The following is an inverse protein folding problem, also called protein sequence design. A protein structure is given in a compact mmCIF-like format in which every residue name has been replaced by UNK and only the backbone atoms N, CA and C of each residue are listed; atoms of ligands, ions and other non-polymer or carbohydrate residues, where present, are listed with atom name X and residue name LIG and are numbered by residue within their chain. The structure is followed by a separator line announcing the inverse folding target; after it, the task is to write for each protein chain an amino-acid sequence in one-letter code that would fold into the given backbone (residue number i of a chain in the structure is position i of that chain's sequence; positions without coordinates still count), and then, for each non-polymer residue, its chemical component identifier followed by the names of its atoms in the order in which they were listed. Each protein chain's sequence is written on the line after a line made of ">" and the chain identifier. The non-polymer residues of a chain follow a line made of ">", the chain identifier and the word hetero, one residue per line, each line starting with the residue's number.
data_IF_719097684351
#
_entry.id   IF_719097684351
#
_cell.length_a   1.000
_cell.length_b   1.000
_cell.length_c   1.000
_cell.angle_alpha   90.00
_cell.angle_beta   90.00
_cell.angle_gamma   90.00
#
_symmetry.space_group_name_H-M   'P 1'
#
loop_
_entity.id
_entity.type
_entity.pdbx_description
1 polymer ?
#
# COMPACT_ATOMS: atom_id res chain seq x y z
N UNK A 1 -14.03 -3.74 2.59
CA UNK A 1 -12.95 -4.00 2.10
C UNK A 1 -11.76 -4.00 3.40
N UNK A 2 -10.98 -4.87 3.71
CA UNK A 2 -9.90 -4.61 4.81
C UNK A 2 -8.65 -3.57 4.28
N UNK A 3 -7.80 -3.02 5.20
CA UNK A 3 -6.82 -2.54 4.81
C UNK A 3 -5.87 -2.05 6.23
N UNK A 4 -4.35 -2.25 5.89
CA UNK A 4 -3.67 -3.01 4.75
C UNK A 4 -3.29 -4.38 5.82
N UNK A 5 -2.83 -5.38 5.53
CA UNK A 5 -2.69 -6.87 6.02
C UNK A 5 -0.97 -6.78 6.14
N UNK A 6 -0.18 -5.70 5.31
CA UNK A 6 1.14 -5.17 5.83
C UNK A 6 1.39 -3.52 5.49
N UNK A 7 1.85 -3.12 6.38
CA UNK A 7 2.20 -1.63 5.82
C UNK A 7 3.63 -1.10 7.16
N UNK A 8 4.54 -0.13 6.83
CA UNK A 8 5.71 -0.32 7.51
C UNK A 8 5.11 0.90 8.60
N UNK A 9 4.28 1.61 8.11
CA UNK A 9 3.31 3.24 9.61
C UNK A 9 3.12 2.40 10.94
N UNK A 10 2.56 1.13 10.38
CA UNK A 10 1.86 0.26 11.52
C UNK A 10 2.46 -0.60 11.71
N UNK A 11 3.77 -0.69 12.64
CA UNK A 11 4.70 -1.89 13.10
C UNK A 11 3.96 -1.70 14.70
N UNK A 12 4.46 -2.83 15.06
CA UNK A 12 4.47 -3.25 16.72
C UNK A 12 6.14 -3.30 16.91
N UNK A 13 6.64 -2.14 17.78
CA UNK A 13 8.17 -1.65 18.30
C UNK A 13 8.83 -3.06 18.98
N UNK A 14 7.70 -4.16 19.35
CA UNK A 14 8.70 -5.19 19.70
C UNK A 14 8.52 -6.26 18.88
N UNK A 15 8.42 -6.01 17.60
CA UNK A 15 8.83 -7.16 16.95
C UNK A 15 10.60 -7.00 16.27
N UNK A 16 11.21 -5.97 16.84
CA UNK A 16 12.71 -5.18 16.21
C UNK A 16 13.34 -5.84 17.60
N UNK A 17 12.83 -6.82 18.09
CA UNK A 17 13.76 -7.67 19.40
C UNK A 17 13.53 -8.98 18.28
N UNK A 18 13.37 -9.83 17.37
CA UNK A 18 13.71 -11.06 16.37
C UNK A 18 14.46 -10.18 14.97
N UNK A 19 14.75 -11.71 14.57
CA UNK A 19 15.48 -11.82 13.34
C UNK A 19 14.50 -11.35 11.75
N UNK A 20 15.09 -11.53 11.18
CA UNK A 20 14.10 -11.05 9.98
C UNK A 20 13.13 -12.36 9.49
N UNK A 21 13.48 -13.98 9.76
CA UNK A 21 13.15 -14.91 9.31
C UNK A 21 11.78 -14.57 10.40
N UNK A 22 12.15 -14.60 11.45
CA UNK A 22 10.90 -14.56 12.76
C UNK A 22 10.14 -13.42 12.44
N UNK A 23 10.38 -12.17 12.15
CA UNK A 23 9.47 -11.34 11.99
C UNK A 23 8.38 -11.87 10.85
N UNK A 24 9.16 -11.79 9.75
CA UNK A 24 8.49 -12.64 8.43
C UNK A 24 7.23 -13.77 8.81
N UNK A 25 8.11 -15.03 9.39
CA UNK A 25 6.96 -15.63 10.17
C UNK A 25 5.23 -14.94 10.95
N UNK A 26 5.82 -14.35 11.80
CA UNK A 26 4.43 -13.15 12.47
C UNK A 26 4.15 -12.30 11.23
N UNK A 27 4.42 -12.22 10.95
CA UNK A 27 3.90 -11.09 9.81
C UNK A 27 2.74 -11.94 8.73
N UNK A 28 3.07 -13.33 8.25
CA UNK A 28 2.37 -14.25 7.49
C UNK A 28 1.08 -14.92 8.42
N UNK A 29 1.62 -15.28 9.78
CA UNK A 29 0.59 -15.81 10.43
C UNK A 29 -0.74 -14.90 10.55
N UNK A 30 0.05 -13.42 11.13
CA UNK A 30 -1.08 -12.31 11.15
C UNK A 30 -2.02 -12.08 10.06
N UNK A 31 -1.39 -12.34 8.80
CA UNK A 31 -2.03 -12.44 7.55
C UNK A 31 -2.73 -13.82 7.87
N UNK A 32 -2.86 -14.18 7.95
CA UNK A 32 -3.23 -15.85 7.76
C UNK A 32 -4.41 -16.02 8.83
N UNK A 33 -4.43 -15.59 9.98
CA UNK A 33 -5.13 -15.43 10.93
C UNK A 33 -6.50 -14.46 10.46
N UNK A 34 -5.78 -13.14 10.12
CA UNK A 34 -7.07 -12.05 10.08
C UNK A 34 -7.82 -12.35 8.34
N UNK A 35 -7.34 -13.02 7.74
CA UNK A 35 -8.02 -13.31 6.40
C UNK A 35 -9.04 -14.43 6.49
N UNK A 36 -8.37 -15.55 7.96
CA UNK A 36 -9.45 -16.49 7.69
C UNK A 36 -10.45 -16.08 8.56
N UNK A 37 -10.37 -15.20 9.78
CA UNK A 37 -11.45 -15.03 10.38
C UNK A 37 -12.13 -13.47 9.97
N UNK A 38 -11.89 -13.45 9.10
CA UNK A 38 -12.80 -11.72 8.26
C UNK A 38 -13.65 -12.62 6.83
N UNK A 39 -13.37 -13.97 6.49
CA UNK A 39 -13.86 -14.79 5.26
C UNK A 39 -15.09 -14.76 5.56
N UNK A 40 -16.35 -14.32 4.13
CA UNK A 40 -17.66 -14.01 4.52
C UNK A 40 -17.80 -12.40 4.62
N UNK A 41 -17.01 -11.86 5.51
CA UNK A 41 -17.61 -10.46 6.07
C UNK A 41 -16.57 -9.54 5.40
N UNK A 42 -15.16 -9.82 4.79
CA UNK A 42 -14.16 -8.86 4.16
C UNK A 42 -13.48 -10.28 3.23
N UNK A 43 -14.04 -9.77 2.20
CA UNK A 43 -13.35 -10.40 1.03
C UNK A 43 -12.68 -9.96 0.42
N UNK A 44 -11.85 -8.29 0.24
CA UNK A 44 -11.52 -7.64 -0.66
C UNK A 44 -10.23 -7.00 0.33
N UNK A 45 -9.50 -7.15 0.11
CA UNK A 45 -7.95 -6.79 1.05
C UNK A 45 -6.78 -6.35 0.28
N UNK A 46 -6.67 -4.81 0.80
CA UNK A 46 -5.16 -4.08 0.17
C UNK A 46 -3.93 -5.47 0.96
N UNK A 47 -3.23 -5.89 0.67
CA UNK A 47 -2.49 -7.41 1.21
C UNK A 47 -1.41 -6.25 1.55
N UNK A 48 -0.88 -5.49 0.74
CA UNK A 48 0.58 -4.67 1.32
C UNK A 48 0.73 -3.27 0.71
N UNK A 49 0.82 -2.56 1.53
CA UNK A 49 0.41 -0.57 1.59
C UNK A 49 1.99 0.09 1.42
N UNK A 50 1.94 0.58 0.25
CA UNK A 50 2.95 1.81 0.19
C UNK A 50 4.54 1.04 -0.28
N UNK A 51 4.66 -0.04 -0.59
CA UNK A 51 6.07 -0.87 -0.87
C UNK A 51 6.99 0.13 -1.69
N UNK A 52 6.56 0.75 -2.54
CA UNK A 52 7.48 1.58 -3.45
C UNK A 52 8.64 2.04 -2.58
N UNK A 53 8.37 2.90 -1.36
CA UNK A 53 8.74 3.42 -0.51
C UNK A 53 9.34 2.64 0.40
N UNK A 54 9.16 1.34 1.30
CA UNK A 54 9.29 0.70 2.15
C UNK A 54 10.29 0.57 2.19
N UNK A 55 11.23 0.42 1.69
CA UNK A 55 12.89 0.05 1.85
C UNK A 55 13.68 1.07 2.12
N UNK A 56 13.12 2.43 1.46
CA UNK A 56 13.89 3.43 1.79
C UNK A 56 13.24 4.89 2.39
N UNK A 57 12.37 4.26 3.12
CA UNK A 57 11.64 5.25 3.78
C UNK A 57 12.29 5.69 5.18
N UNK A 58 13.56 6.67 5.12
CA UNK A 58 13.85 6.85 6.66
C UNK A 58 13.52 7.08 7.73
N UNK A 59 12.35 7.26 7.81
CA UNK A 59 11.40 7.73 9.08
C UNK A 59 10.92 6.67 9.24
N UNK A 60 10.77 5.16 9.45
CA UNK A 60 10.16 3.89 9.62
C UNK A 60 11.30 3.07 9.55
N UNK A 61 12.49 3.27 10.32
CA UNK A 61 13.10 1.86 10.45
C UNK A 61 12.84 1.28 11.52
N UNK A 62 11.72 -0.05 10.84
CA UNK A 62 11.08 -0.87 11.70
C UNK A 62 11.42 -2.34 11.23
N UNK A 63 10.77 -3.44 11.91
CA UNK A 63 10.73 -5.03 11.56
C UNK A 63 9.79 -4.94 10.04
N UNK A 64 9.00 -4.03 9.82
CA UNK A 64 8.37 -4.34 8.59
C UNK A 64 9.11 -4.38 7.15
N UNK A 65 10.00 -2.55 7.37
CA UNK A 65 11.57 -2.23 6.46
C UNK A 65 12.13 -3.10 6.54
N UNK A 66 12.94 -3.45 7.73
CA UNK A 66 13.91 -4.53 8.01
C UNK A 66 13.86 -5.68 6.84
N UNK A 67 12.44 -6.35 7.12
CA UNK A 67 12.38 -7.85 5.95
C UNK A 67 12.33 -7.21 4.67
N UNK A 68 11.72 -5.55 4.15
CA UNK A 68 11.63 -5.74 2.99
C UNK A 68 12.88 -5.41 2.67
N UNK A 69 14.01 -4.66 3.30
CA UNK A 69 14.85 -4.73 2.66
C UNK A 69 15.60 -6.12 2.49
N UNK A 70 15.81 -7.20 3.27
CA UNK A 70 16.11 -8.16 3.28
C UNK A 70 15.62 -8.72 2.09
N UNK A 71 14.65 -9.17 1.63
CA UNK A 71 13.79 -9.67 0.63
C UNK A 71 13.55 -9.20 -0.28
N UNK A 72 13.91 -7.46 -0.77
CA UNK A 72 13.69 -7.09 -1.58
C UNK A 72 11.95 -6.81 -1.90
N UNK A 73 11.31 -5.75 -2.66
CA UNK A 73 10.48 -5.18 -2.78
C UNK A 73 8.85 -6.19 -3.20
N UNK A 74 9.58 -6.68 -4.44
CA UNK A 74 8.84 -7.83 -5.22
C UNK A 74 8.95 -9.37 -4.33
N UNK A 75 9.55 -9.96 -3.21
CA UNK A 75 9.95 -10.76 -2.61
C UNK A 75 9.22 -10.61 -1.59
N UNK A 76 8.95 -9.20 -0.96
CA UNK A 76 8.17 -9.11 0.25
C UNK A 76 6.21 -8.93 -0.09
N UNK A 77 6.53 -8.54 -1.18
CA UNK A 77 4.72 -8.42 -1.90
C UNK A 77 4.79 -9.95 -2.35
N UNK A 78 5.42 -10.74 -2.91
CA UNK A 78 5.17 -12.35 -2.86
C UNK A 78 4.79 -13.27 -1.93
N UNK A 79 5.34 -13.02 -0.75
CA UNK A 79 5.15 -13.68 0.60
C UNK A 79 3.75 -13.15 1.22
N UNK A 80 3.44 -12.11 1.19
CA UNK A 80 2.29 -11.40 1.88
C UNK A 80 1.12 -11.93 0.95
N UNK A 81 0.99 -11.67 -0.22
CA UNK A 81 0.09 -12.03 -1.15
C UNK A 81 -0.28 -14.27 -1.18
N UNK A 82 0.89 -14.35 -0.87
CA UNK A 82 0.89 -16.13 -0.81
C UNK A 82 0.16 -16.14 0.56
N UNK A 83 0.28 -15.78 1.08
CA UNK A 83 0.01 -15.88 2.85
C UNK A 83 -1.74 -15.57 2.56
N UNK A 84 -1.84 -14.67 1.92
CA UNK A 84 -3.25 -13.76 1.77
C UNK A 84 -4.41 -15.00 0.88
N UNK A 85 -3.40 -15.05 0.16
CA UNK A 85 -4.46 -16.33 -1.12
C UNK A 85 -4.36 -17.58 -0.51
N UNK A 86 -3.58 -18.29 0.03
CA UNK A 86 -3.35 -19.41 0.95
C UNK A 86 -4.72 -19.24 2.23
N UNK A 87 -4.83 -18.51 2.91
CA UNK A 87 -5.71 -18.30 4.03
C UNK A 87 -7.30 -17.93 3.16
N UNK A 88 -7.56 -17.12 2.06
CA UNK A 88 -9.01 -17.43 1.46
C UNK A 88 -8.36 -17.56 -0.14
N UNK A 89 -8.61 -18.52 -0.61
CA UNK A 89 -8.41 -18.66 -2.10
C UNK A 89 -9.04 -17.63 -3.06
N UNK A 90 -10.96 -17.45 -2.32
CA UNK A 90 -11.50 -16.31 -3.42
C UNK A 90 -11.99 -14.94 -2.62
N UNK A 91 -10.51 -14.29 -2.35
CA UNK A 91 -10.63 -13.34 -1.74
C UNK A 91 -9.61 -12.16 -2.77
N UNK A 92 -10.04 -10.81 -3.10
CA UNK A 92 -9.46 -10.49 -4.06
C UNK A 92 -8.52 -9.09 -3.25
N UNK A 93 -7.28 -9.71 -3.82
CA UNK A 93 -6.45 -9.36 -3.79
C UNK A 93 -5.61 -7.99 -4.16
N UNK A 94 -5.53 -7.02 -3.70
CA UNK A 94 -4.97 -5.69 -3.85
C UNK A 94 -3.25 -5.55 -3.76
N UNK A 95 -3.10 -4.60 -4.64
CA UNK A 95 -1.32 -4.18 -4.02
C UNK A 95 -1.83 -2.69 -4.03
N UNK A 96 -1.87 -1.70 -2.88
CA UNK A 96 -2.43 -0.55 -3.27
C UNK A 96 -1.57 0.14 -2.88
N UNK A 97 -0.68 1.69 -3.57
CA UNK A 97 0.33 2.59 -3.40
C UNK A 97 -0.35 3.77 -3.74
N UNK A 98 0.57 5.02 -3.11
CA UNK A 98 -0.21 6.35 -3.20
C UNK A 98 1.09 6.46 -4.64
N UNK A 99 2.00 6.14 -4.79
CA UNK A 99 3.01 6.63 -5.93
C UNK A 99 2.53 5.77 -7.45
N UNK A 100 2.50 7.00 -8.37
CA UNK A 100 1.78 6.39 -9.50
C UNK A 100 2.74 7.32 -10.65
N UNK A 101 4.21 6.90 -10.24
CA UNK A 101 5.16 6.86 -11.40
C UNK A 101 5.65 6.08 -11.52
N UNK A 102 7.03 5.65 -12.58
CA UNK A 102 7.44 4.61 -13.28
C UNK A 102 7.72 3.55 -12.35
N UNK A 103 7.80 4.31 -10.86
CA UNK A 103 8.93 3.02 -9.78
C UNK A 103 7.74 2.27 -9.89
N UNK A 104 6.92 2.16 -9.87
CA UNK A 104 4.97 1.90 -9.17
C UNK A 104 5.03 0.63 -10.38
N UNK A 105 5.04 0.87 -11.67
CA UNK A 105 4.43 0.46 -12.68
C UNK A 105 5.76 -0.60 -13.19
N UNK A 106 7.54 -0.53 -12.92
CA UNK A 106 8.55 -1.53 -12.89
C UNK A 106 8.04 -2.57 -12.07
N UNK A 107 7.31 -1.93 -10.42
CA UNK A 107 7.24 -2.79 -9.54
C UNK A 107 6.05 -4.11 -9.52
N UNK A 108 5.29 -3.12 -10.17
CA UNK A 108 3.66 -4.34 -10.77
C UNK A 108 3.91 -5.26 -11.73
N UNK A 109 4.89 -5.19 -12.51
CA UNK A 109 5.97 -5.79 -13.65
C UNK A 109 6.31 -6.76 -13.52
N UNK A 110 7.52 -6.42 -12.19
CA UNK A 110 8.25 -7.41 -11.59
C UNK A 110 7.01 -8.33 -10.69
N UNK A 111 6.21 -8.13 -10.41
CA UNK A 111 5.39 -8.71 -9.28
C UNK A 111 4.62 -9.45 -9.95
N UNK A 112 4.31 -9.34 -11.16
CA UNK A 112 3.10 -10.00 -12.16
C UNK A 112 4.11 -11.40 -13.03
N UNK A 113 5.43 -10.62 -13.28
CA UNK A 113 6.24 -11.74 -13.58
C UNK A 113 6.76 -12.81 -12.92
N UNK A 114 7.08 -12.30 -11.33
CA UNK A 114 7.09 -13.12 -10.16
C UNK A 114 5.77 -14.15 -10.18
N UNK A 115 5.00 -14.16 -10.69
CA UNK A 115 3.43 -14.78 -10.66
C UNK A 115 2.49 -14.46 -9.52
N UNK A 116 3.10 -13.27 -8.50
CA UNK A 116 2.17 -12.79 -7.72
C UNK A 116 0.98 -12.60 -7.87
N UNK A 117 -0.03 -12.84 -7.25
CA UNK A 117 -1.44 -13.43 -7.19
C UNK A 117 -2.54 -11.90 -7.18
N UNK A 118 -1.88 -10.84 -8.46
CA UNK A 118 -2.80 -9.35 -7.98
C UNK A 118 -3.68 -9.55 -8.77
N UNK A 119 -5.05 -9.48 -8.29
CA UNK A 119 -6.41 -9.41 -8.93
C UNK A 119 -6.28 -7.95 -8.90
N UNK A 120 -6.08 -6.68 -8.49
CA UNK A 120 -6.22 -5.29 -8.34
C UNK A 120 -5.36 -4.59 -8.28
N UNK A 121 -5.25 -3.60 -9.03
CA UNK A 121 -4.34 -2.42 -8.80
C UNK A 121 -4.74 -1.14 -8.38
N UNK A 122 -4.15 -0.97 -6.85
CA UNK A 122 -4.78 -0.27 -5.69
C UNK A 122 -4.05 1.18 -5.84
N UNK A 123 -4.61 2.06 -6.43
CA UNK A 123 -4.03 3.55 -6.78
C UNK A 123 -4.72 4.57 -5.25
N UNK A 124 -3.94 4.98 -4.53
CA UNK A 124 -4.74 5.43 -3.17
C UNK A 124 -5.11 6.94 -3.63
N UNK A 125 -4.79 7.58 -4.96
CA UNK A 125 -5.00 8.70 -5.34
C UNK A 125 -5.13 9.79 -4.26
N UNK A 126 -4.65 10.19 -3.22
CA UNK A 126 -4.53 11.00 -2.63
C UNK A 126 -4.08 12.72 -3.62
N UNK A 127 -4.78 13.68 -3.30
CA UNK A 127 -4.76 14.60 -4.08
C UNK A 127 -4.90 15.84 -3.51
N UNK A 128 -4.38 15.58 -1.59
CA UNK A 128 -4.06 17.02 -0.56
C UNK A 128 -3.03 17.65 -0.82
N UNK A 129 -2.37 17.37 -1.51
CA UNK A 129 -1.08 18.35 -2.02
C UNK A 129 -1.08 18.82 -3.92
N UNK A 130 -2.25 18.88 -4.49
CA UNK A 130 -2.46 19.40 -5.36
C UNK A 130 -3.97 18.07 -6.13
N UNK A 131 -4.55 18.73 -6.80
CA UNK A 131 -5.85 18.52 -7.38
C UNK A 131 -4.91 17.85 -8.77
N UNK A 132 -5.84 16.44 -9.13
CA UNK A 132 -5.01 16.19 -10.36
C UNK A 132 -5.82 16.74 -11.57
N UNK A 133 -6.80 16.45 -11.70
CA UNK A 133 -7.94 17.36 -13.03
C UNK A 133 -7.92 15.89 -13.46
N UNK A 134 -9.25 16.42 -14.41
CA UNK A 134 -8.98 15.09 -15.52
C UNK A 134 -7.91 14.75 -16.57
N UNK A 135 -7.19 15.54 -16.74
CA UNK A 135 -5.65 15.01 -17.70
C UNK A 135 -5.12 14.02 -17.12
N UNK A 136 -4.61 14.57 -15.41
CA UNK A 136 -3.24 13.37 -15.09
C UNK A 136 -4.25 12.50 -14.41
N UNK A 137 -5.62 12.68 -14.29
CA UNK A 137 -6.33 11.03 -13.87
C UNK A 137 -6.56 10.34 -15.08
N UNK A 138 -6.87 10.78 -16.49
CA UNK A 138 -6.13 9.92 -17.53
C UNK A 138 -5.37 8.97 -18.19
N UNK A 139 -3.98 10.02 -17.81
CA UNK A 139 -3.01 10.08 -17.57
C UNK A 139 -2.42 8.55 -17.14
N UNK A 140 -3.00 8.60 -15.38
CA UNK A 140 -2.49 7.48 -14.55
C UNK A 140 -3.33 6.33 -15.06
N UNK A 141 -4.68 6.33 -15.55
CA UNK A 141 -5.46 5.39 -15.94
C UNK A 141 -4.83 4.67 -16.85
N UNK A 142 -4.70 5.41 -18.32
CA UNK A 142 -3.66 4.74 -19.46
C UNK A 142 -2.73 3.93 -19.10
N UNK A 143 -2.10 4.60 -18.18
CA UNK A 143 -0.45 3.35 -18.05
C UNK A 143 -0.89 2.24 -17.22
N UNK A 144 -1.86 2.54 -16.07
CA UNK A 144 -2.04 1.19 -15.45
C UNK A 144 -2.90 0.37 -15.83
N UNK A 145 -3.79 0.56 -17.39
CA UNK A 145 -4.64 -0.36 -17.80
C UNK A 145 -3.76 -0.81 -18.67
N UNK A 146 -2.41 -0.87 -18.86
CA UNK A 146 -1.66 -2.27 -19.36
C UNK A 146 -1.48 -3.32 -19.28
N UNK A 147 -1.39 -3.15 -18.03
CA UNK A 147 -1.60 -4.34 -17.57
C UNK A 147 -2.27 -5.04 -16.99
N UNK A 148 -3.60 -4.94 -17.50
CA UNK A 148 -4.91 -5.85 -17.84
C UNK A 148 -5.18 -6.13 -16.70
N UNK A 149 -5.10 -5.19 -15.43
CA UNK A 149 -5.67 -5.69 -14.54
C UNK A 149 -6.74 -4.36 -13.95
N UNK A 150 -8.09 -4.82 -13.15
CA UNK A 150 -9.20 -3.73 -12.77
C UNK A 150 -7.57 -2.71 -11.65
N UNK A 151 -8.29 -1.39 -11.83
CA UNK A 151 -7.84 -0.42 -10.72
C UNK A 151 -8.68 0.16 -9.98
N UNK A 152 -8.60 0.45 -8.85
CA UNK A 152 -8.86 0.48 -7.79
C UNK A 152 -8.80 1.90 -7.49
N UNK A 153 -9.27 3.23 -7.37
CA UNK A 153 -8.48 4.16 -6.53
C UNK A 153 -9.25 4.35 -4.91
N UNK A 154 -8.31 3.71 -4.06
CA UNK A 154 -8.76 2.93 -2.61
C UNK A 154 -8.94 4.03 -1.67
N UNK A 155 -8.13 5.60 -1.85
CA UNK A 155 -8.14 6.40 -0.53
C UNK A 155 -8.40 7.54 -1.03
N UNK A 156 -9.20 8.08 -1.46
CA UNK A 156 -9.40 9.63 -1.88
C UNK A 156 -9.36 10.36 -0.79
N UNK A 157 -8.31 11.54 -0.75
CA UNK A 157 -8.01 13.03 -0.06
C UNK A 157 -8.54 14.30 -0.98
N UNK A 158 -9.40 14.92 -0.53
CA UNK A 158 -9.72 16.18 -1.44
C UNK A 158 -9.57 17.07 -0.26
N UNK A 159 -8.51 18.31 -0.14
CA UNK A 159 -8.71 19.26 0.40
C UNK A 159 -9.97 20.34 0.14
N UNK A 160 -10.45 20.79 1.20
CA UNK A 160 -11.46 22.40 0.51
C UNK A 160 -10.64 23.34 1.38
N UNK A 161 -9.92 24.09 0.77
CA UNK A 161 -8.89 25.24 1.27
C UNK A 161 -7.90 25.13 0.80
N UNK A 162 -6.59 25.67 1.58
CA UNK A 162 -5.26 25.21 1.27
C UNK A 162 -4.55 23.95 1.20
N UNK A 163 -4.14 23.65 0.37
CA UNK A 163 -3.32 22.73 -0.31
C UNK A 163 -1.98 21.82 1.36
N UNK A 164 -2.26 21.07 1.30
CA UNK A 164 -0.54 20.78 2.01
C UNK A 164 0.25 21.14 1.33
N UNK A 165 1.38 21.58 2.23
CA UNK A 165 2.54 22.29 0.96
C UNK A 165 3.08 20.82 0.77
N UNK A 166 3.91 20.79 -0.56
CA UNK A 166 4.51 19.74 -1.32
C UNK A 166 6.05 19.19 -0.61
N UNK A 167 6.33 19.92 0.65
CA UNK A 167 8.02 20.01 1.29
C UNK A 167 7.52 18.48 2.37
N UNK A 168 5.80 18.63 2.37
CA UNK A 168 5.30 17.98 4.20
C UNK A 168 5.21 16.44 3.60
N UNK A 169 6.44 15.78 3.80
CA UNK A 169 6.54 14.01 3.22
C UNK A 169 4.95 13.32 4.00
N UNK A 170 5.45 13.63 5.41
CA UNK A 170 4.61 12.85 6.47
C UNK A 170 3.49 13.67 6.84
N UNK A 171 2.28 13.38 6.08
CA UNK A 171 0.74 14.13 6.83
C UNK A 171 0.77 14.25 8.06
N UNK A 172 1.57 12.38 9.16
CA UNK A 172 0.76 12.92 10.37
C UNK A 172 1.44 14.03 10.80
N UNK A 173 2.47 14.45 10.95
CA UNK A 173 3.58 15.46 10.78
C UNK A 173 3.13 16.96 10.77
N UNK A 174 2.05 17.17 9.86
CA UNK A 174 1.73 18.15 9.39
C UNK A 174 0.19 18.57 10.40
N UNK A 175 0.09 19.47 11.83
CA UNK A 175 -0.26 19.97 12.81
C UNK A 175 -0.74 21.44 11.96
N UNK A 176 -1.71 21.70 12.23
CA UNK A 176 -2.47 23.21 11.97
C UNK A 176 -3.58 22.92 13.07
N UNK A 177 -3.41 24.19 14.23
CA UNK A 177 -4.28 24.22 14.81
C UNK A 177 -5.92 24.57 14.25
N UNK A 178 -6.21 25.21 13.17
CA UNK A 178 -7.55 25.39 12.47
C UNK A 178 -7.19 24.69 11.10
N UNK A 179 -7.98 24.20 10.55
CA UNK A 179 -7.72 23.73 9.02
C UNK A 179 -8.71 25.54 8.30
N UNK A 180 -7.91 26.01 7.48
CA UNK A 180 -9.03 26.70 6.83
C UNK A 180 -9.64 26.32 6.01
N UNK A 181 -10.97 25.76 5.95
CA UNK A 181 -11.99 25.35 4.86
C UNK A 181 -12.62 26.80 4.26
N UNK A 182 -12.54 26.98 2.28
CA UNK A 182 -12.97 27.43 2.15
C UNK A 182 -14.26 27.02 1.87
N UNK A 183 -15.84 27.78 1.72
CA UNK A 183 -17.21 27.07 1.18
C UNK A 183 -16.53 27.21 -0.29
N UNK A 184 -16.63 26.34 -1.02
CA UNK A 184 -17.06 26.44 -2.78
C UNK A 184 -19.05 26.64 -2.87
#
# INVERSE_FOLDING_TARGET
>A
KGHPLCWHTVCADWLMQYDNKTILDKILKRIDRDVKAFTGTIDMWDVINEVVIMPIFDKYDNAVTRVCKDLGRVGMIKETFAAAKAANPDATLLLNDFNTSISYEILIDGCLQADVPIDVIGIQSHQHQGYWGAEKLYQVLERFESFGKPIHFTENTFVSGDLIPAHIVVLNDFLVPEWPSTPE
#
